data_IF_184559484120
#
_entry.id   IF_184559484120
#
_cell.length_a   1.000
_cell.length_b   1.000
_cell.length_c   1.000
_cell.angle_alpha   90.00
_cell.angle_beta   90.00
_cell.angle_gamma   90.00
#
_symmetry.space_group_name_H-M   'P 1'
#
loop_
_entity.id
_entity.type
_entity.pdbx_description
1 polymer ?
#
# COMPACT_ATOMS: atom_id res chain seq x y z
N UNK A 1 14.89 -16.26 74.86
CA UNK A 1 14.46 -15.21 73.96
C UNK A 1 13.97 -16.03 72.96
N UNK A 2 12.54 -15.99 72.88
CA UNK A 2 11.73 -16.38 71.69
C UNK A 2 11.73 -15.42 70.70
N UNK A 3 11.79 -16.19 69.12
CA UNK A 3 10.74 -15.81 68.05
C UNK A 3 11.25 -16.81 67.11
N UNK A 4 10.39 -17.83 66.58
CA UNK A 4 9.10 -17.65 65.46
C UNK A 4 9.94 -18.04 64.07
N UNK A 5 10.03 -18.84 63.53
CA UNK A 5 10.09 -18.93 61.86
C UNK A 5 8.95 -19.54 61.59
N UNK A 6 8.57 -17.89 60.59
CA UNK A 6 7.14 -18.21 60.19
C UNK A 6 7.48 -18.62 58.50
N UNK A 7 7.30 -19.88 58.12
CA UNK A 7 7.12 -20.18 56.66
C UNK A 7 6.14 -19.85 56.01
N UNK A 8 5.69 -18.40 55.19
CA UNK A 8 4.80 -18.42 54.22
C UNK A 8 5.77 -17.88 52.91
N UNK A 9 6.80 -17.53 52.91
CA UNK A 9 7.26 -17.08 51.99
C UNK A 9 7.42 -17.15 50.72
N UNK A 10 6.51 -18.83 49.96
CA UNK A 10 6.65 -19.26 48.84
C UNK A 10 5.65 -19.56 47.72
N UNK A 11 4.51 -19.44 48.65
CA UNK A 11 3.10 -19.59 47.50
C UNK A 11 2.86 -17.88 47.03
N UNK A 12 3.59 -17.10 47.31
CA UNK A 12 3.02 -15.68 46.42
C UNK A 12 3.65 -15.75 44.95
N UNK A 13 3.97 -16.64 44.65
CA UNK A 13 4.27 -16.41 43.26
C UNK A 13 3.13 -16.94 42.44
N UNK A 14 2.09 -17.41 41.98
CA UNK A 14 1.41 -17.87 41.06
C UNK A 14 0.17 -17.09 41.04
N UNK A 15 0.00 -16.40 42.17
CA UNK A 15 -1.78 -15.10 42.49
C UNK A 15 -1.35 -13.84 41.94
N UNK A 16 -0.39 -13.88 41.82
CA UNK A 16 0.07 -12.11 40.94
C UNK A 16 0.04 -12.35 39.47
N UNK A 17 0.56 -13.72 38.85
CA UNK A 17 -0.13 -14.03 37.41
C UNK A 17 -0.71 -14.12 36.57
N UNK A 18 -2.13 -13.96 37.57
CA UNK A 18 -3.58 -13.99 36.93
C UNK A 18 -4.10 -12.89 37.08
N UNK A 19 -3.59 -11.79 37.63
CA UNK A 19 -4.03 -10.53 38.10
C UNK A 19 -3.69 -9.68 36.64
N UNK A 20 -2.50 -9.41 36.43
CA UNK A 20 -1.75 -9.13 35.40
C UNK A 20 -2.39 -9.44 33.69
N UNK A 21 -3.07 -10.86 33.76
CA UNK A 21 -3.25 -11.12 32.36
C UNK A 21 -4.55 -10.44 32.18
N UNK A 22 -5.47 -10.05 33.34
CA UNK A 22 -6.57 -9.72 33.41
C UNK A 22 -7.13 -8.06 33.15
N UNK A 23 -5.52 -7.75 33.43
CA UNK A 23 -5.03 -6.04 33.49
C UNK A 23 -5.01 -6.28 31.85
N UNK A 24 -3.99 -6.85 31.01
CA UNK A 24 -3.97 -7.01 29.69
C UNK A 24 -5.16 -7.19 28.91
N UNK A 25 -6.21 -7.22 29.42
CA UNK A 25 -7.28 -7.56 28.44
C UNK A 25 -7.84 -6.12 28.02
N UNK A 26 -8.66 -5.79 29.59
CA UNK A 26 -8.74 -4.66 29.67
C UNK A 26 -8.35 -3.43 29.30
N UNK A 27 -6.64 -3.48 29.37
CA UNK A 27 -6.00 -2.70 28.23
C UNK A 27 -6.00 -2.62 26.97
N UNK A 28 -6.10 -3.83 26.68
CA UNK A 28 -6.34 -4.31 25.19
C UNK A 28 -7.51 -3.73 24.66
N UNK A 29 -8.65 -3.76 25.67
CA UNK A 29 -10.25 -3.31 25.06
C UNK A 29 -10.42 -1.43 25.13
N UNK A 30 -9.25 -1.08 26.24
CA UNK A 30 -9.46 0.32 26.35
C UNK A 30 -8.95 0.76 25.31
N UNK A 31 -7.30 0.71 24.87
CA UNK A 31 -6.74 0.94 23.84
C UNK A 31 -7.54 0.69 22.50
N UNK A 32 -8.41 -0.01 22.41
CA UNK A 32 -9.20 -0.39 21.02
C UNK A 32 -10.12 0.52 21.01
N UNK A 33 -11.02 0.71 22.48
CA UNK A 33 -12.26 1.87 22.08
C UNK A 33 -11.77 3.36 21.96
N UNK A 34 -10.76 3.38 23.25
CA UNK A 34 -10.22 4.78 23.10
C UNK A 34 -9.56 5.29 21.89
N UNK A 35 -8.99 4.16 21.41
CA UNK A 35 -8.06 4.66 19.69
C UNK A 35 -8.79 4.62 18.63
N UNK A 36 -9.90 3.79 18.79
CA UNK A 36 -11.06 4.03 17.95
C UNK A 36 -12.09 5.12 17.21
N UNK A 37 -12.06 5.86 19.16
CA UNK A 37 -12.92 6.93 18.96
C UNK A 37 -12.26 8.21 18.75
N UNK A 38 -10.86 8.05 18.99
CA UNK A 38 -9.91 9.17 19.17
C UNK A 38 -9.61 9.43 17.76
N UNK A 39 -9.25 8.86 16.74
CA UNK A 39 -9.28 8.42 14.84
C UNK A 39 -10.43 9.21 14.62
N UNK A 40 -11.73 9.14 14.56
CA UNK A 40 -12.99 9.88 14.37
C UNK A 40 -13.41 10.68 14.60
N UNK A 41 -13.02 10.96 16.17
CA UNK A 41 -12.87 12.40 16.59
C UNK A 41 -11.82 13.00 15.76
N UNK A 42 -10.58 12.70 15.93
CA UNK A 42 -9.42 14.06 14.79
C UNK A 42 -9.95 13.74 13.82
N UNK A 43 -10.51 12.40 12.89
CA UNK A 43 -11.22 12.81 11.18
C UNK A 43 -12.63 13.84 11.59
N UNK A 44 -13.11 13.57 12.63
CA UNK A 44 -14.22 14.56 12.00
C UNK A 44 -13.88 16.21 12.36
N UNK A 45 -12.87 16.45 12.77
CA UNK A 45 -12.24 17.83 13.48
C UNK A 45 -11.29 18.21 12.22
N UNK A 46 -10.25 17.14 11.54
CA UNK A 46 -10.04 17.26 10.57
C UNK A 46 -10.98 17.65 9.30
N UNK A 47 -11.91 17.14 9.34
CA UNK A 47 -12.84 17.11 7.84
C UNK A 47 -13.53 18.46 8.20
N UNK A 48 -14.54 18.87 9.52
CA UNK A 48 -14.66 20.65 9.59
C UNK A 48 -13.77 21.13 9.08
N UNK A 49 -12.76 21.27 9.54
CA UNK A 49 -11.25 22.43 9.21
C UNK A 49 -11.31 21.97 7.90
N UNK A 50 -11.06 21.05 6.70
CA UNK A 50 -10.87 20.93 5.39
C UNK A 50 -11.85 21.50 5.39
N UNK A 51 -13.46 21.24 5.85
CA UNK A 51 -14.62 21.84 4.75
C UNK A 51 -14.23 23.47 5.32
N UNK A 52 -14.58 24.35 6.08
CA UNK A 52 -13.90 25.90 5.93
C UNK A 52 -12.29 25.96 5.06
N UNK A 53 -11.46 25.57 5.48
CA UNK A 53 -10.39 26.10 4.78
C UNK A 53 -10.45 25.43 3.13
N UNK A 54 -11.08 24.41 2.93
CA UNK A 54 -11.20 23.91 1.85
C UNK A 54 -11.57 24.38 0.75
N UNK A 55 -12.96 24.79 0.99
CA UNK A 55 -14.02 25.17 0.52
C UNK A 55 -13.12 26.60 -0.14
N UNK A 56 -12.21 27.63 0.89
CA UNK A 56 -11.76 29.09 0.87
C UNK A 56 -10.34 28.96 -0.47
N UNK A 57 -9.59 27.95 -0.38
CA UNK A 57 -8.65 27.32 -1.02
C UNK A 57 -9.45 26.51 -2.23
N UNK A 58 -10.53 25.86 -1.83
CA UNK A 58 -11.01 25.70 -3.41
C UNK A 58 -11.85 26.37 -4.57
N UNK A 59 -12.15 27.37 -3.97
CA UNK A 59 -12.82 28.97 -4.80
C UNK A 59 -11.38 29.35 -5.53
N UNK A 60 -10.35 29.38 -4.73
CA UNK A 60 -9.10 30.23 -4.91
C UNK A 60 -8.72 28.98 -5.49
N UNK A 61 -8.52 27.94 -5.96
CA UNK A 61 -8.05 26.91 -7.13
C UNK A 61 -8.60 27.22 -8.36
N UNK A 62 -10.37 27.36 -7.99
CA UNK A 62 -11.22 27.60 -9.21
C UNK A 62 -10.86 28.94 -10.07
N UNK A 63 -10.52 29.52 -9.23
CA UNK A 63 -10.27 30.80 -10.22
C UNK A 63 -9.08 31.01 -11.08
N UNK A 64 -8.14 30.47 -10.10
CA UNK A 64 -6.60 29.86 -11.12
C UNK A 64 -6.69 29.10 -11.75
N UNK A 65 -7.44 28.08 -11.76
CA UNK A 65 -8.16 27.13 -12.70
C UNK A 65 -8.83 27.94 -14.20
N UNK A 66 -9.58 28.83 -14.23
CA UNK A 66 -9.75 29.38 -14.99
C UNK A 66 -8.93 30.69 -15.99
N UNK A 67 -8.03 31.38 -14.53
CA UNK A 67 -7.19 32.22 -14.97
C UNK A 67 -6.13 31.38 -15.87
N UNK A 68 -5.72 30.19 -15.45
CA UNK A 68 -4.87 29.34 -16.62
C UNK A 68 -5.79 29.20 -17.93
N UNK A 69 -6.61 28.50 -18.03
CA UNK A 69 -7.42 28.75 -19.26
C UNK A 69 -7.54 29.54 -20.16
N UNK A 70 -7.99 30.99 -19.44
CA UNK A 70 -7.91 32.48 -20.24
C UNK A 70 -6.34 32.99 -20.37
N UNK A 71 -5.50 32.09 -19.80
CA UNK A 71 -3.94 32.77 -20.44
C UNK A 71 -3.74 31.56 -21.58
N UNK A 72 -3.76 30.70 -21.59
CA UNK A 72 -3.95 29.70 -22.99
C UNK A 72 -4.64 30.59 -24.11
N UNK A 73 -5.44 30.92 -23.77
CA UNK A 73 -6.24 31.95 -24.97
C UNK A 73 -5.75 32.80 -25.25
N UNK A 74 -5.07 33.85 -24.07
CA UNK A 74 -3.99 34.90 -24.76
C UNK A 74 -3.28 34.60 -25.14
N UNK A 75 -2.16 33.49 -24.89
CA UNK A 75 -1.09 33.17 -25.80
C UNK A 75 -1.36 32.65 -27.05
N UNK A 76 -2.52 31.64 -27.31
CA UNK A 76 -2.76 32.00 -28.58
C UNK A 76 -3.37 33.01 -29.57
N UNK A 77 -4.06 34.69 -28.83
CA UNK A 77 -4.27 35.28 -29.33
C UNK A 77 -2.71 36.41 -30.20
N UNK A 78 -1.56 36.34 -28.90
CA UNK A 78 -0.52 36.70 -28.91
C UNK A 78 0.00 36.17 -30.48
N UNK A 79 0.16 35.06 -30.36
CA UNK A 79 0.82 33.79 -31.47
C UNK A 79 0.18 34.52 -32.52
N UNK A 80 -1.36 34.94 -32.65
CA UNK A 80 -2.01 35.09 -33.79
C UNK A 80 -1.29 36.45 -34.65
N UNK A 81 -1.65 37.41 -33.29
CA UNK A 81 -1.19 39.15 -33.59
C UNK A 81 -0.12 38.99 -34.35
N UNK A 82 1.17 37.90 -33.34
CA UNK A 82 2.84 38.24 -34.14
C UNK A 82 2.99 37.32 -35.59
N UNK A 83 2.19 37.01 -35.79
CA UNK A 83 1.94 36.37 -37.18
C UNK A 83 0.73 37.15 -38.19
N UNK A 84 0.13 38.10 -37.38
CA UNK A 84 -0.69 38.86 -38.34
C UNK A 84 0.53 40.20 -38.46
N UNK A 85 1.38 40.43 -38.00
CA UNK A 85 2.16 41.53 -37.80
C UNK A 85 3.36 41.61 -38.50
N UNK A 86 4.22 40.31 -38.62
CA UNK A 86 5.41 39.76 -39.60
C UNK A 86 4.51 39.77 -40.96
N UNK A 87 3.03 39.06 -41.17
CA UNK A 87 2.40 39.01 -42.22
C UNK A 87 2.09 40.16 -43.01
N UNK A 88 2.54 41.30 -42.73
CA UNK A 88 2.42 42.99 -43.46
C UNK A 88 3.74 42.92 -44.19
N UNK A 89 4.74 42.22 -43.41
CA UNK A 89 6.34 42.45 -44.22
C UNK A 89 6.03 40.88 -45.56
N UNK A 90 5.73 39.78 -45.21
CA UNK A 90 5.68 38.40 -45.52
C UNK A 90 4.43 37.82 -45.78
N UNK A 91 5.11 36.90 -46.90
CA UNK A 91 3.08 36.22 -47.15
C UNK A 91 2.65 35.86 -45.52
N UNK A 92 1.52 35.51 -45.19
CA UNK A 92 1.15 34.97 -43.83
C UNK A 92 1.10 33.59 -43.41
N UNK A 93 1.27 32.32 -44.54
CA UNK A 93 2.06 31.33 -44.65
C UNK A 93 3.20 31.23 -44.29
N UNK A 94 4.45 32.12 -44.80
CA UNK A 94 5.85 32.30 -44.03
C UNK A 94 5.96 32.98 -42.93
N UNK A 95 5.53 33.97 -42.46
CA UNK A 95 4.76 34.55 -41.05
C UNK A 95 4.62 32.83 -40.36
N UNK A 96 3.44 32.42 -40.27
CA UNK A 96 3.64 31.59 -39.47
C UNK A 96 4.39 30.29 -39.52
N UNK A 97 5.41 30.15 -40.25
CA UNK A 97 6.34 28.85 -40.48
C UNK A 97 7.93 29.37 -39.54
N UNK A 98 7.92 30.86 -39.27
CA UNK A 98 8.81 31.79 -38.92
C UNK A 98 8.62 31.18 -37.32
N UNK A 99 7.52 31.89 -36.71
CA UNK A 99 7.12 31.86 -35.37
C UNK A 99 7.42 30.77 -35.04
N UNK A 100 6.10 29.46 -35.98
CA UNK A 100 6.48 28.11 -35.37
C UNK A 100 8.33 27.81 -34.95
N UNK A 101 8.98 28.56 -36.06
CA UNK A 101 10.51 27.80 -35.75
C UNK A 101 10.93 28.98 -34.33
N UNK A 102 10.71 30.01 -34.35
CA UNK A 102 10.92 30.47 -32.91
C UNK A 102 10.39 29.62 -31.78
N UNK A 103 8.97 28.96 -31.90
CA UNK A 103 8.92 28.95 -30.80
C UNK A 103 9.48 27.31 -30.45
N UNK A 104 9.72 26.62 -31.40
CA UNK A 104 10.06 25.23 -31.39
C UNK A 104 11.61 25.52 -31.00
N UNK A 105 12.32 26.55 -31.41
CA UNK A 105 13.61 26.71 -30.47
C UNK A 105 13.40 26.76 -29.32
N UNK A 106 12.23 27.54 -28.33
CA UNK A 106 12.70 28.09 -27.10
C UNK A 106 12.32 26.72 -26.33
N UNK A 107 10.83 26.11 -27.19
CA UNK A 107 10.46 24.67 -26.47
C UNK A 107 11.06 23.85 -26.32
N UNK A 108 12.49 23.86 -27.29
CA UNK A 108 13.81 22.87 -27.42
C UNK A 108 14.68 22.85 -26.13
N UNK A 109 14.96 24.70 -25.91
CA UNK A 109 15.73 25.03 -24.93
C UNK A 109 14.84 24.21 -23.35
N UNK A 110 13.85 24.91 -23.47
CA UNK A 110 12.92 24.73 -21.66
C UNK A 110 12.76 23.68 -22.04
N UNK A 111 12.44 22.10 -22.72
CA UNK A 111 12.74 21.28 -22.68
C UNK A 111 14.11 20.11 -22.54
N UNK A 112 14.57 21.12 -22.73
CA UNK A 112 16.02 20.57 -22.47
C UNK A 112 16.51 20.99 -20.91
N UNK A 113 16.02 21.78 -20.51
CA UNK A 113 16.77 22.86 -19.23
C UNK A 113 15.82 21.77 -18.12
N UNK A 114 14.50 21.42 -18.20
CA UNK A 114 13.34 20.71 -17.90
C UNK A 114 13.87 19.23 -17.40
N UNK A 115 14.41 18.48 -18.73
CA UNK A 115 15.03 17.12 -19.32
C UNK A 115 16.65 17.03 -18.28
N UNK A 116 17.24 18.42 -17.96
CA UNK A 116 18.22 18.02 -16.99
C UNK A 116 18.51 18.18 -15.72
N UNK A 117 17.23 19.00 -15.33
CA UNK A 117 16.44 19.28 -13.82
C UNK A 117 15.78 18.18 -13.18
N UNK A 118 14.96 17.12 -14.55
CA UNK A 118 14.01 16.22 -13.74
C UNK A 118 14.77 15.06 -13.38
N UNK A 119 16.34 15.09 -14.36
CA UNK A 119 17.19 13.99 -14.64
C UNK A 119 18.38 14.15 -13.44
N UNK A 120 18.04 15.57 -12.75
CA UNK A 120 19.43 15.66 -11.86
C UNK A 120 18.77 15.32 -10.39
N UNK A 121 17.36 14.98 -10.29
CA UNK A 121 16.25 14.39 -9.28
C UNK A 121 16.45 12.73 -8.97
N UNK A 122 17.06 12.13 -10.38
CA UNK A 122 16.85 10.81 -10.08
C UNK A 122 17.51 9.94 -9.86
N UNK A 123 17.83 9.11 -8.25
CA UNK A 123 16.46 8.56 -8.31
C UNK A 123 15.19 9.04 -7.64
N UNK A 124 14.04 8.85 -8.17
CA UNK A 124 13.14 9.61 -7.15
C UNK A 124 12.60 8.86 -6.08
N UNK A 125 13.30 8.12 -5.36
CA UNK A 125 13.10 7.58 -4.26
C UNK A 125 13.02 7.74 -3.45
N UNK A 126 11.89 8.70 -2.55
CA UNK A 126 11.69 9.13 -1.62
C UNK A 126 12.25 8.09 -0.40
N UNK A 127 13.40 8.28 -0.38
CA UNK A 127 14.05 7.62 0.90
C UNK A 127 13.42 7.32 2.28
N UNK A 128 13.35 8.48 2.60
CA UNK A 128 12.42 8.91 4.01
C UNK A 128 10.64 8.06 4.01
N UNK A 129 10.41 8.27 2.74
CA UNK A 129 9.15 7.85 2.52
C UNK A 129 8.44 6.22 2.42
N UNK A 130 9.75 5.92 1.66
CA UNK A 130 9.63 4.42 1.34
C UNK A 130 10.42 3.53 3.09
N UNK A 131 11.44 4.55 3.84
CA UNK A 131 11.52 4.17 4.86
C UNK A 131 10.82 4.23 6.04
N UNK A 132 9.56 4.95 5.71
CA UNK A 132 8.37 5.59 7.16
C UNK A 132 7.69 3.90 7.32
N UNK A 133 7.08 3.94 5.56
CA UNK A 133 6.31 2.26 5.66
C UNK A 133 7.52 1.00 5.81
N UNK A 134 8.34 1.04 5.62
CA UNK A 134 8.82 -0.30 6.03
C UNK A 134 8.95 -0.68 7.12
N UNK A 135 9.51 0.53 8.28
CA UNK A 135 9.77 0.81 9.57
C UNK A 135 8.44 0.60 10.05
N UNK A 136 7.40 0.65 9.93
CA UNK A 136 5.87 0.76 10.62
C UNK A 136 5.23 -0.55 10.13
N UNK A 137 5.45 -1.26 8.92
CA UNK A 137 5.62 -3.03 8.48
C UNK A 137 6.58 -3.64 9.91
N UNK A 138 7.77 -2.85 9.80
CA UNK A 138 8.83 -3.94 10.61
C UNK A 138 8.17 -4.02 11.85
N UNK A 139 8.13 -2.93 12.57
CA UNK A 139 7.03 -2.65 14.40
C UNK A 139 5.78 -3.49 14.03
N UNK A 140 4.88 -3.55 13.25
CA UNK A 140 3.67 -4.73 13.05
C UNK A 140 4.50 -5.74 12.98
N UNK A 141 5.31 -6.39 12.50
CA UNK A 141 5.91 -7.83 12.40
C UNK A 141 6.58 -8.15 13.53
N UNK A 142 7.49 -7.23 14.09
CA UNK A 142 8.32 -7.60 15.38
C UNK A 142 8.50 -6.95 16.70
N UNK A 143 7.48 -5.95 16.43
CA UNK A 143 7.34 -4.68 17.51
C UNK A 143 8.31 -3.97 17.77
N UNK A 144 8.53 -3.91 19.32
CA UNK A 144 9.88 -3.12 19.57
C UNK A 144 11.14 -3.45 19.46
N UNK A 145 11.34 -4.59 18.66
CA UNK A 145 12.80 -5.09 18.55
C UNK A 145 13.25 -4.28 17.05
N UNK A 146 12.56 -4.16 16.43
CA UNK A 146 12.55 -3.41 15.18
C UNK A 146 13.09 -2.32 15.73
N UNK A 147 14.16 -1.51 15.37
CA UNK A 147 14.62 0.26 15.87
C UNK A 147 15.43 0.46 14.30
N UNK A 148 14.63 2.03 14.48
CA UNK A 148 15.17 2.45 13.24
C UNK A 148 16.54 2.48 12.65
N UNK A 149 17.06 2.48 13.66
CA UNK A 149 19.23 2.96 13.44
C UNK A 149 19.31 1.20 12.68
N UNK A 150 18.31 -0.10 13.48
CA UNK A 150 19.01 -1.11 12.23
C UNK A 150 18.56 -1.40 10.87
N UNK A 151 17.19 -0.63 10.73
CA UNK A 151 17.12 -0.96 9.09
C UNK A 151 17.86 -0.13 8.07
N UNK A 152 17.96 1.26 9.35
CA UNK A 152 19.31 2.28 8.28
C UNK A 152 20.54 1.40 7.96
N UNK A 153 20.83 0.43 9.12
CA UNK A 153 21.98 -0.06 8.78
C UNK A 153 22.38 -0.95 8.06
N UNK A 154 21.27 -2.29 7.84
CA UNK A 154 20.81 -2.98 6.59
C UNK A 154 20.31 -2.35 5.14
N UNK A 155 20.08 -1.67 4.93
CA UNK A 155 19.55 -0.64 3.97
C UNK A 155 20.68 0.21 3.47
N UNK A 156 22.16 0.83 4.22
CA UNK A 156 23.40 0.66 3.93
C UNK A 156 23.83 -0.20 3.34
N UNK A 157 23.93 -1.26 4.17
CA UNK A 157 24.33 -2.32 3.85
C UNK A 157 24.66 -2.87 2.37
N UNK A 158 22.95 -3.02 2.51
CA UNK A 158 22.30 -3.46 1.01
C UNK A 158 22.53 -2.38 0.18
N UNK A 159 22.63 -1.63 -0.04
CA UNK A 159 23.22 -0.40 -0.84
C UNK A 159 24.68 -0.77 -1.32
N UNK A 160 25.34 -0.66 -0.33
CA UNK A 160 26.69 -0.58 -0.45
C UNK A 160 27.02 -2.12 -1.09
N UNK A 161 26.68 -3.00 -0.76
CA UNK A 161 26.74 -4.48 -1.86
C UNK A 161 26.31 -4.67 -2.61
N UNK A 162 25.30 -3.58 -2.77
CA UNK A 162 24.72 -3.83 -4.44
C UNK A 162 25.66 -2.89 -5.69
N UNK A 163 26.38 -1.81 -4.80
CA UNK A 163 27.19 -0.64 -5.21
C UNK A 163 28.55 -1.57 -5.54
N UNK A 164 29.22 -2.63 -4.82
CA UNK A 164 30.18 -3.51 -4.94
C UNK A 164 29.89 -4.60 -5.75
N UNK A 165 28.41 -5.01 -5.91
CA UNK A 165 28.47 -6.19 -6.87
C UNK A 165 28.35 -5.22 -8.92
N UNK A 166 27.67 -4.22 -8.29
CA UNK A 166 28.26 -3.58 -9.67
C UNK A 166 29.23 -3.07 -10.13
N UNK A 167 30.33 -2.47 -9.33
CA UNK A 167 31.54 -2.25 -9.88
C UNK A 167 32.47 -3.88 -9.94
N UNK A 168 32.44 -4.94 -9.28
CA UNK A 168 32.51 -5.96 -9.62
C UNK A 168 32.42 -6.27 -10.61
N UNK A 169 31.10 -6.06 -11.09
CA UNK A 169 30.22 -6.45 -12.68
C UNK A 169 31.10 -6.08 -13.71
N UNK A 170 30.98 -4.85 -13.55
CA UNK A 170 32.28 -3.67 -14.33
C UNK A 170 33.36 -3.77 -14.55
N UNK A 171 34.04 -4.43 -13.25
CA UNK A 171 35.38 -4.78 -13.56
C UNK A 171 35.47 -6.09 -14.22
N UNK A 172 35.11 -6.91 -14.09
CA UNK A 172 34.81 -8.28 -14.49
C UNK A 172 34.30 -7.79 -16.00
N UNK A 173 33.93 -7.17 -16.48
CA UNK A 173 33.12 -6.66 -17.91
C UNK A 173 34.52 -6.22 -18.34
N UNK A 174 35.11 -5.56 -17.66
CA UNK A 174 36.37 -5.08 -18.06
C UNK A 174 37.65 -5.44 -18.28
N UNK A 175 37.91 -6.59 -17.48
CA UNK A 175 38.62 -7.77 -17.36
C UNK A 175 38.47 -8.68 -18.78
N UNK A 176 37.01 -8.97 -18.77
CA UNK A 176 36.97 -9.93 -20.21
C UNK A 176 36.60 -9.17 -21.38
N UNK A 177 36.54 -7.90 -20.87
CA UNK A 177 36.61 -7.12 -22.43
C UNK A 177 38.08 -6.91 -22.80
N UNK A 178 39.05 -7.06 -21.95
CA UNK A 178 40.77 -6.82 -21.91
C UNK A 178 41.02 -8.49 -22.25
N UNK A 179 41.03 -9.60 -21.79
CA UNK A 179 41.26 -10.57 -22.28
C UNK A 179 40.81 -11.19 -23.39
N UNK A 180 39.29 -10.95 -23.94
CA UNK A 180 38.91 -10.68 -25.19
C UNK A 180 39.74 -10.19 -26.59
N UNK A 181 40.30 -8.97 -25.96
CA UNK A 181 41.38 -7.84 -27.28
C UNK A 181 41.98 -9.09 -27.09
N UNK A 182 42.86 -9.46 -25.74
CA UNK A 182 44.41 -10.31 -26.18
C UNK A 182 44.09 -11.81 -26.88
N UNK A 183 43.02 -11.84 -26.67
CA UNK A 183 42.48 -13.59 -27.47
C UNK A 183 42.63 -13.09 -28.96
N UNK A 184 42.12 -11.85 -29.33
CA UNK A 184 41.85 -11.07 -30.84
C UNK A 184 40.50 -11.87 -31.01
N UNK A 185 39.73 -11.87 -30.13
CA UNK A 185 38.45 -12.06 -30.53
C UNK A 185 37.49 -10.67 -30.73
N UNK A 186 36.89 -10.43 -31.61
CA UNK A 186 36.14 -9.42 -31.82
C UNK A 186 34.79 -8.90 -30.83
N UNK A 187 34.51 -7.56 -30.94
CA UNK A 187 33.42 -7.68 -29.51
C UNK A 187 32.15 -8.12 -30.30
N UNK A 188 31.32 -8.79 -29.39
CA UNK A 188 30.42 -9.37 -29.47
C UNK A 188 29.42 -9.25 -30.83
N UNK A 189 29.70 -9.60 -31.56
CA UNK A 189 28.37 -8.92 -33.01
C UNK A 189 26.70 -8.62 -32.36
N UNK A 190 26.94 -7.30 -32.63
CA UNK A 190 25.39 -7.33 -32.35
C UNK A 190 23.84 -8.34 -32.83
N UNK A 191 23.33 -8.82 -32.42
CA UNK A 191 22.63 -9.88 -31.83
C UNK A 191 21.78 -10.09 -33.46
N UNK A 192 21.90 -10.83 -34.22
CA UNK A 192 21.50 -11.10 -36.01
C UNK A 192 20.17 -10.73 -35.65
N UNK A 193 19.16 -10.13 -36.38
CA UNK A 193 17.89 -9.50 -36.37
C UNK A 193 16.83 -11.08 -36.61
N UNK A 194 17.38 -12.20 -36.91
CA UNK A 194 16.62 -13.13 -36.05
C UNK A 194 16.88 -13.82 -35.31
N UNK A 195 17.84 -13.28 -34.25
CA UNK A 195 18.06 -13.91 -33.14
C UNK A 195 17.39 -12.90 -31.84
N UNK A 196 17.29 -11.48 -32.39
CA UNK A 196 16.51 -10.26 -31.82
C UNK A 196 14.71 -11.28 -31.73
N UNK A 197 14.61 -11.43 -33.42
CA UNK A 197 12.89 -11.98 -33.49
C UNK A 197 12.88 -13.22 -32.29
N UNK A 198 13.71 -14.40 -32.75
CA UNK A 198 13.71 -14.88 -31.71
C UNK A 198 13.48 -14.97 -30.03
N UNK A 199 14.12 -13.93 -29.65
CA UNK A 199 13.97 -13.38 -28.12
C UNK A 199 12.71 -13.15 -27.98
N UNK A 200 12.46 -12.43 -29.32
CA UNK A 200 10.97 -11.19 -28.84
C UNK A 200 9.70 -12.32 -29.23
N UNK A 201 9.62 -13.55 -29.73
CA UNK A 201 8.77 -14.58 -29.80
C UNK A 201 8.84 -15.18 -28.68
N UNK A 202 10.08 -15.38 -27.97
CA UNK A 202 9.64 -16.20 -26.54
C UNK A 202 9.25 -15.64 -25.30
N UNK A 203 10.00 -14.10 -25.57
CA UNK A 203 9.43 -13.08 -24.41
C UNK A 203 7.98 -13.43 -24.44
N UNK A 204 7.26 -12.91 -25.40
CA UNK A 204 5.64 -12.88 -26.04
C UNK A 204 5.19 -14.15 -25.48
N UNK A 205 5.65 -15.35 -25.43
CA UNK A 205 5.13 -16.80 -25.01
C UNK A 205 5.30 -16.57 -23.74
N UNK A 206 6.63 -16.13 -23.21
CA UNK A 206 6.49 -16.21 -21.86
C UNK A 206 5.05 -15.36 -20.90
N UNK A 207 5.17 -13.92 -21.64
CA UNK A 207 4.04 -13.16 -21.26
C UNK A 207 3.07 -13.18 -21.15
N UNK A 208 2.76 -14.05 -22.29
CA UNK A 208 1.02 -14.81 -22.66
C UNK A 208 1.05 -15.83 -21.39
N UNK A 209 2.36 -17.06 -21.33
CA UNK A 209 1.95 -17.71 -20.09
C UNK A 209 1.80 -17.02 -18.93
N UNK A 210 2.51 -15.91 -18.25
CA UNK A 210 1.99 -14.99 -17.24
C UNK A 210 0.86 -14.52 -17.22
N UNK A 211 0.26 -14.33 -18.38
CA UNK A 211 -1.67 -13.63 -18.27
C UNK A 211 -2.11 -15.07 -18.29
N UNK A 212 -1.92 -16.20 -18.75
CA UNK A 212 -2.88 -17.12 -18.87
C UNK A 212 -2.86 -17.70 -16.78
N UNK A 213 -1.97 -17.78 -16.25
CA UNK A 213 -1.53 -17.71 -14.80
C UNK A 213 -2.38 -16.30 -14.09
N UNK A 214 -2.28 -15.39 -14.32
CA UNK A 214 -2.80 -14.42 -13.55
C UNK A 214 -4.40 -14.69 -13.86
N UNK A 215 -5.02 -15.30 -15.43
CA UNK A 215 -6.41 -15.20 -15.05
C UNK A 215 -6.86 -16.40 -14.43
N UNK A 216 -5.85 -17.52 -14.08
CA UNK A 216 -6.23 -18.27 -13.20
C UNK A 216 -6.05 -18.43 -12.11
N UNK A 217 -5.08 -17.49 -11.40
CA UNK A 217 -5.56 -17.03 -10.20
C UNK A 217 -6.84 -16.08 -10.17
N UNK A 218 -7.08 -14.90 -10.75
CA UNK A 218 -8.57 -13.94 -10.52
C UNK A 218 -9.31 -15.06 -11.08
N UNK A 219 -9.37 -16.48 -11.89
CA UNK A 219 -11.10 -17.08 -11.53
C UNK A 219 -10.97 -17.61 -10.71
N UNK A 220 -9.69 -18.49 -9.74
CA UNK A 220 -9.86 -19.15 -8.08
C UNK A 220 -10.41 -18.22 -7.28
N UNK A 221 -9.52 -17.42 -7.44
CA UNK A 221 -10.24 -16.21 -6.14
C UNK A 221 -11.52 -15.90 -6.41
N UNK A 222 -12.09 -15.71 -7.44
CA UNK A 222 -13.65 -15.89 -7.94
C UNK A 222 -14.64 -17.08 -7.49
N UNK A 223 -14.23 -17.95 -7.77
CA UNK A 223 -14.99 -19.45 -7.41
C UNK A 223 -14.67 -19.63 -5.98
N UNK A 224 -13.96 -19.26 -5.43
CA UNK A 224 -13.52 -19.23 -3.88
C UNK A 224 -14.81 -18.60 -3.20
N UNK A 225 -14.83 -17.02 -3.87
CA UNK A 225 -15.81 -15.84 -3.33
C UNK A 225 -16.90 -16.49 -3.57
N UNK A 226 -17.57 -17.12 -4.60
CA UNK A 226 -18.54 -17.73 -5.24
C UNK A 226 -18.97 -18.89 -4.07
N UNK A 227 -18.11 -19.71 -4.06
CA UNK A 227 -18.40 -20.63 -3.06
C UNK A 227 -18.56 -20.53 -1.58
N UNK A 228 -18.07 -19.20 -1.25
CA UNK A 228 -17.97 -19.16 0.00
C UNK A 228 -19.34 -17.89 0.07
N UNK A 229 -19.82 -17.67 -0.88
CA UNK A 229 -21.27 -16.71 -0.91
C UNK A 229 -22.49 -18.12 -0.95
N UNK A 230 -22.40 -19.16 -1.45
CA UNK A 230 -22.75 -19.95 -1.89
C UNK A 230 -23.23 -21.34 -0.22
N UNK A 231 -22.22 -21.21 0.05
CA UNK A 231 -22.02 -21.58 1.27
C UNK A 231 -22.49 -20.95 2.27
N UNK A 232 -22.81 -19.71 2.52
CA UNK A 232 -23.17 -18.42 3.41
C UNK A 232 -24.90 -18.62 3.05
N UNK A 233 -25.39 -18.70 1.63
CA UNK A 233 -26.60 -18.71 1.49
C UNK A 233 -27.24 -20.15 1.28
N UNK A 234 -26.58 -21.14 1.49
CA UNK A 234 -27.19 -22.52 2.02
C UNK A 234 -27.39 -22.96 3.53
N UNK A 235 -26.09 -22.12 4.11
CA UNK A 235 -26.95 -21.76 5.90
C UNK A 235 -27.05 -21.49 5.75
N UNK A 236 -27.55 -20.30 5.79
CA UNK A 236 -29.24 -19.73 5.67
C UNK A 236 -30.27 -20.11 5.27
N UNK A 237 -30.31 -20.52 4.55
CA UNK A 237 -31.66 -21.16 4.16
C UNK A 237 -32.14 -22.66 5.16
N UNK A 238 -31.06 -23.40 5.46
CA UNK A 238 -31.03 -24.09 6.70
C UNK A 238 -30.82 -23.59 7.64
N UNK A 239 -30.68 -22.36 8.30
CA UNK A 239 -30.91 -22.40 9.87
C UNK A 239 -32.03 -21.92 10.59
N UNK A 240 -33.38 -22.12 9.61
CA UNK A 240 -34.40 -22.20 10.75
C UNK A 240 -34.40 -23.95 10.89
N UNK A 241 -34.37 -25.06 10.08
CA UNK A 241 -34.44 -26.47 11.00
C UNK A 241 -33.13 -26.60 11.39
N UNK A 242 -31.88 -26.59 11.06
CA UNK A 242 -30.74 -26.44 12.31
C UNK A 242 -30.66 -25.81 13.40
N UNK A 243 -31.42 -24.54 13.40
CA UNK A 243 -31.65 -24.10 14.48
C UNK A 243 -32.55 -24.55 15.45
N UNK A 244 -33.94 -25.08 14.86
CA UNK A 244 -35.24 -25.95 15.81
C UNK A 244 -34.77 -27.00 16.44
N UNK A 245 -33.38 -27.72 15.50
CA UNK A 245 -32.86 -29.23 16.10
C UNK A 245 -32.22 -29.13 17.04
N UNK A 246 -31.28 -27.96 17.03
CA UNK A 246 -30.21 -27.30 18.19
C UNK A 246 -30.88 -26.65 18.76
N UNK A 247 -31.99 -26.45 18.97
CA UNK A 247 -32.89 -25.93 20.77
C UNK A 247 -33.64 -27.05 20.82
N UNK A 248 -34.39 -27.82 20.48
CA UNK A 248 -34.93 -29.53 21.10
C UNK A 248 -33.76 -30.17 21.93
N UNK A 249 -32.81 -30.08 21.09
CA UNK A 249 -31.30 -31.21 21.99
C UNK A 249 -30.89 -30.07 23.08
N UNK A 250 -30.93 -28.91 22.87
CA UNK A 250 -30.55 -28.02 23.97
C UNK A 250 -31.35 -28.23 25.56
N UNK A 251 -32.56 -27.96 25.07
CA UNK A 251 -33.76 -28.09 26.09
C UNK A 251 -33.65 -29.63 26.72
N UNK A 252 -33.42 -30.77 26.14
CA UNK A 252 -33.66 -31.78 26.20
C UNK A 252 -31.89 -32.19 27.44
N UNK A 253 -31.08 -31.38 26.97
CA UNK A 253 -29.76 -31.75 27.70
C UNK A 253 -29.73 -30.96 28.94
N UNK A 254 -30.24 -29.50 28.88
CA UNK A 254 -30.17 -28.58 30.15
C UNK A 254 -30.87 -29.21 31.40
N UNK A 255 -31.62 -30.28 31.21
CA UNK A 255 -32.52 -31.27 32.69
C UNK A 255 -31.06 -31.40 33.17
N UNK A 256 -30.49 -32.22 32.82
CA UNK A 256 -29.18 -33.09 33.49
C UNK A 256 -28.30 -31.90 33.82
N UNK A 257 -28.42 -32.05 35.49
CA UNK A 257 -27.33 -31.11 36.51
C UNK A 257 -25.81 -31.40 35.73
N UNK A 258 -25.41 -32.72 35.78
CA UNK A 258 -24.20 -32.97 35.51
C UNK A 258 -23.41 -32.21 34.28
N UNK A 259 -24.22 -31.82 33.05
CA UNK A 259 -24.00 -31.52 32.19
C UNK A 259 -23.54 -29.76 32.33
N UNK A 260 -24.35 -29.05 33.00
CA UNK A 260 -24.58 -28.00 33.30
C UNK A 260 -23.19 -27.06 34.02
N UNK A 261 -22.75 -28.00 35.31
CA UNK A 261 -21.42 -28.05 36.09
C UNK A 261 -20.07 -27.93 34.82
N UNK A 262 -20.08 -28.79 33.65
CA UNK A 262 -19.06 -29.02 32.85
C UNK A 262 -18.58 -27.87 31.51
N UNK A 263 -19.93 -27.51 31.53
CA UNK A 263 -19.69 -26.53 30.32
C UNK A 263 -19.58 -25.20 30.97
N UNK A 264 -20.15 -24.37 32.16
CA UNK A 264 -19.73 -23.13 32.42
C UNK A 264 -18.33 -22.80 32.26
N UNK A 265 -17.18 -23.57 32.81
CA UNK A 265 -15.99 -23.25 32.56
C UNK A 265 -15.54 -22.89 30.95
N UNK A 266 -16.17 -23.59 30.12
CA UNK A 266 -16.29 -23.41 28.68
C UNK A 266 -16.68 -22.05 27.95
N UNK A 267 -17.88 -21.37 28.91
CA UNK A 267 -18.64 -20.33 28.14
C UNK A 267 -18.25 -18.96 28.96
N UNK A 268 -17.33 -19.21 29.65
CA UNK A 268 -16.88 -17.88 29.93
C UNK A 268 -15.95 -17.17 28.91
N UNK A 269 -15.87 -17.58 27.33
CA UNK A 269 -14.64 -16.80 26.37
C UNK A 269 -15.61 -16.92 25.50
N UNK A 270 -16.90 -17.58 25.15
CA UNK A 270 -17.86 -17.30 24.05
C UNK A 270 -19.00 -16.25 23.85
N UNK A 271 -19.47 -15.94 25.03
CA UNK A 271 -20.89 -15.33 25.78
C UNK A 271 -21.17 -13.46 25.03
N UNK A 272 -19.80 -13.12 25.08
CA UNK A 272 -19.63 -11.52 24.91
C UNK A 272 -19.71 -10.94 23.33
N UNK A 273 -19.40 -12.05 22.61
CA UNK A 273 -19.13 -11.34 21.21
C UNK A 273 -20.42 -11.80 20.14
N UNK A 274 -21.28 -12.50 20.46
CA UNK A 274 -22.86 -12.66 19.67
C UNK A 274 -23.41 -11.37 19.61
N UNK A 275 -23.47 -10.52 20.68
CA UNK A 275 -25.16 -9.61 20.92
C UNK A 275 -24.34 -8.05 20.24
N UNK A 276 -22.79 -8.20 19.90
CA UNK A 276 -22.35 -6.91 19.74
C UNK A 276 -22.64 -6.60 17.87
N UNK A 277 -22.42 -7.93 17.23
CA UNK A 277 -22.88 -8.23 16.11
C UNK A 277 -24.11 -8.23 15.43
N UNK A 278 -24.97 -8.71 16.15
CA UNK A 278 -26.23 -8.71 15.85
C UNK A 278 -26.66 -7.27 16.14
N UNK A 279 -25.92 -6.23 17.10
CA UNK A 279 -26.52 -4.66 17.19
C UNK A 279 -25.89 -3.66 16.18
N UNK A 280 -25.09 -3.78 15.27
CA UNK A 280 -24.22 -3.86 14.49
C UNK A 280 -24.85 -4.29 12.71
N UNK A 281 -25.25 -5.34 12.60
CA UNK A 281 -26.07 -5.43 11.64
C UNK A 281 -27.35 -4.51 11.18
N UNK A 282 -28.07 -4.93 12.29
CA UNK A 282 -29.57 -4.28 12.95
C UNK A 282 -29.00 -2.72 12.18
N UNK A 283 -28.11 -1.68 12.16
CA UNK A 283 -27.73 -0.81 11.85
C UNK A 283 -27.26 0.08 10.30
N UNK A 284 -26.91 -0.81 10.39
CA UNK A 284 -26.84 -0.68 8.46
C UNK A 284 -28.26 -1.10 7.75
N UNK A 285 -28.94 -1.91 7.95
CA UNK A 285 -30.38 -2.19 7.44
C UNK A 285 -30.71 -1.07 7.38
N UNK A 286 -30.68 0.14 8.65
CA UNK A 286 -31.74 1.08 8.80
C UNK A 286 -31.52 2.40 7.85
N UNK A 287 -30.29 2.56 6.81
CA UNK A 287 -30.16 3.97 6.82
C UNK A 287 -30.01 3.60 5.12
#
# INVERSE_FOLDING_TARGET
MTTNTNPQGIRAGIAGIKSSIAGLFDAAKVLKTLGINQVKDEVQIAKHELKTKGVALGKGAAFLAVAAVFACFMVIAIIGLLIFLLGQLVPLWASALIWAGVFLIILAILGLIGYKKVKAQLPFAPESAIFGVLFDLGVLREGSAMTASRLKQEQAERAARKQAEREAAAEKARQEAEERKARGEEEPKPLTIEQIQQRTKERRAHLAALRDDMQKYAQNAQSFTQSTVDSAKTGVQNAPSSAATVGRNMVSNASKPEVVKARWKSFATLGASLSAVVLFLRKIVRR
#
